data_IF_171733469294
#
_entry.id   IF_171733469294
#
_cell.length_a   1.000
_cell.length_b   1.000
_cell.length_c   1.000
_cell.angle_alpha   90.00
_cell.angle_beta   90.00
_cell.angle_gamma   90.00
#
_symmetry.space_group_name_H-M   'P 1'
#
loop_
_entity.id
_entity.type
_entity.pdbx_description
1 polymer ?
#
# COMPACT_ATOMS: atom_id res chain seq x y z
N UNK A 1 -3.17 2.43 6.46
CA UNK A 1 -3.48 1.88 4.97
C UNK A 1 -4.38 3.16 4.50
N UNK A 2 -5.87 3.27 5.33
CA UNK A 2 -6.88 4.48 4.85
C UNK A 2 -5.99 5.66 5.06
N UNK A 3 -4.99 5.93 5.84
CA UNK A 3 -3.90 7.37 5.43
C UNK A 3 -3.63 7.37 4.57
N UNK A 4 -3.70 6.90 3.23
CA UNK A 4 -3.15 6.92 2.01
C UNK A 4 -4.64 7.22 1.37
N UNK A 5 -4.65 8.81 0.55
CA UNK A 5 -5.60 9.35 0.14
C UNK A 5 -6.49 8.49 -0.96
N UNK A 6 -5.63 8.05 -2.36
CA UNK A 6 -6.05 7.59 -3.18
C UNK A 6 -6.61 5.88 -2.90
N UNK A 7 -5.90 5.53 -1.85
CA UNK A 7 -6.95 4.41 -1.25
C UNK A 7 -8.20 4.67 -0.73
N UNK A 8 -8.42 5.43 0.70
CA UNK A 8 -9.63 5.85 0.97
C UNK A 8 -10.69 6.40 -0.25
N UNK A 9 -10.46 7.37 -0.68
CA UNK A 9 -11.28 7.77 -2.44
C UNK A 9 -11.73 6.59 -2.74
N UNK A 10 -10.70 5.50 -3.09
CA UNK A 10 -11.30 4.20 -3.72
C UNK A 10 -12.33 4.00 -3.41
N UNK A 11 -12.78 3.93 -1.61
CA UNK A 11 -13.68 3.46 -1.33
C UNK A 11 -14.49 4.22 -0.45
N UNK A 12 -14.61 5.16 -1.19
CA UNK A 12 -15.72 6.86 -0.82
C UNK A 12 -15.52 7.27 0.35
N UNK A 13 -14.54 6.62 1.34
CA UNK A 13 -14.10 6.89 2.55
C UNK A 13 -13.03 7.89 2.70
N UNK A 14 -13.86 9.26 3.35
CA UNK A 14 -13.52 10.59 3.42
C UNK A 14 -12.85 10.87 4.87
N UNK A 15 -12.00 11.79 5.18
CA UNK A 15 -11.60 12.12 6.06
C UNK A 15 -12.54 12.22 7.62
N UNK A 16 -13.00 12.57 7.51
CA UNK A 16 -14.36 12.82 8.24
C UNK A 16 -14.44 11.14 8.84
N UNK A 17 -15.12 10.43 7.60
CA UNK A 17 -15.30 9.49 7.89
C UNK A 17 -14.93 8.05 8.41
N UNK A 18 -13.15 8.91 8.06
CA UNK A 18 -12.17 7.40 8.65
C UNK A 18 -12.28 7.95 10.30
N UNK A 19 -12.47 9.19 10.87
CA UNK A 19 -12.46 9.37 12.41
C UNK A 19 -13.42 8.11 12.79
N UNK A 20 -15.04 8.18 12.29
CA UNK A 20 -15.82 7.65 12.58
C UNK A 20 -15.36 5.65 12.96
N UNK A 21 -14.83 5.11 11.66
CA UNK A 21 -13.82 4.25 11.38
C UNK A 21 -13.50 3.65 12.58
N UNK A 22 -12.20 4.55 12.99
CA UNK A 22 -11.37 4.26 13.67
C UNK A 22 -11.74 4.14 15.26
N UNK A 23 -12.99 4.98 15.14
CA UNK A 23 -13.64 5.30 16.72
C UNK A 23 -14.44 3.72 16.72
N UNK A 24 -15.30 3.34 15.73
CA UNK A 24 -15.90 2.20 15.81
C UNK A 24 -15.10 0.67 16.14
N UNK A 25 -14.21 0.69 15.17
CA UNK A 25 -12.87 -0.44 15.15
C UNK A 25 -12.22 -0.63 16.71
N UNK A 26 -11.94 0.49 17.34
CA UNK A 26 -11.89 0.73 18.91
C UNK A 26 -13.31 -0.13 19.49
N UNK A 27 -14.19 0.60 19.46
CA UNK A 27 -15.10 0.04 20.39
C UNK A 27 -16.18 -1.35 20.06
N UNK A 28 -15.83 -1.79 18.99
CA UNK A 28 -16.36 -2.76 17.90
C UNK A 28 -15.72 -3.99 18.77
N UNK A 29 -14.42 -3.65 19.02
CA UNK A 29 -13.80 -4.51 19.96
C UNK A 29 -13.08 -5.59 18.42
N UNK A 30 -12.49 -5.09 17.47
CA UNK A 30 -12.01 -5.72 16.42
C UNK A 30 -10.34 -5.37 17.00
N UNK A 31 -9.29 -6.57 17.02
CA UNK A 31 -8.29 -6.60 17.43
C UNK A 31 -7.20 -7.46 17.26
N UNK A 32 -7.75 -8.47 16.25
CA UNK A 32 -6.83 -9.69 15.27
C UNK A 32 -7.02 -9.15 13.81
N UNK A 33 -6.58 -10.92 13.18
CA UNK A 33 -6.71 -10.77 11.73
C UNK A 33 -8.17 -11.01 11.25
N UNK A 34 -8.30 -10.95 9.94
CA UNK A 34 -9.23 -10.67 9.18
C UNK A 34 -10.80 -11.56 9.44
N UNK A 35 -10.56 -13.19 9.65
CA UNK A 35 -11.47 -13.85 9.61
C UNK A 35 -11.04 -14.95 10.94
N UNK A 36 -11.67 -15.88 11.13
CA UNK A 36 -10.74 -17.11 11.95
C UNK A 36 -10.25 -18.01 11.12
N UNK A 37 -10.14 -17.80 10.14
CA UNK A 37 -9.09 -18.84 9.05
C UNK A 37 -7.87 -17.91 9.06
N UNK A 38 -7.98 -16.62 8.83
CA UNK A 38 -6.27 -16.22 9.19
C UNK A 38 -5.97 -16.88 10.52
N UNK A 39 -6.54 -17.00 11.49
CA UNK A 39 -6.47 -17.43 12.68
C UNK A 39 -5.64 -18.47 12.88
N UNK A 40 -6.70 -19.59 12.12
CA UNK A 40 -6.04 -20.96 12.81
C UNK A 40 -4.97 -21.06 11.25
N UNK A 41 -4.66 -20.58 10.10
CA UNK A 41 -3.53 -20.26 9.22
C UNK A 41 -2.32 -19.69 10.50
N UNK A 42 -2.30 -19.32 11.30
CA UNK A 42 -1.18 -18.87 12.41
C UNK A 42 -0.96 -19.88 13.75
N UNK A 43 -1.51 -20.70 13.62
CA UNK A 43 -1.82 -21.88 14.58
C UNK A 43 -2.16 -21.73 15.47
N UNK A 44 -3.20 -20.10 15.92
CA UNK A 44 -3.57 -19.47 16.94
C UNK A 44 -5.33 -20.19 16.86
N UNK A 45 -5.81 -20.50 18.63
CA UNK A 45 -7.01 -21.10 18.74
C UNK A 45 -8.26 -20.14 17.79
N UNK A 46 -8.63 -20.37 17.27
CA UNK A 46 -9.93 -19.28 16.76
C UNK A 46 -11.03 -19.57 17.75
N UNK A 47 -11.43 -18.00 18.33
CA UNK A 47 -12.01 -17.94 18.81
C UNK A 47 -13.39 -16.89 18.30
N UNK A 48 -13.44 -17.42 17.65
CA UNK A 48 -14.95 -16.50 16.90
C UNK A 48 -15.12 -14.59 16.87
N UNK A 49 -14.28 -14.34 17.49
CA UNK A 49 -14.37 -12.99 18.33
C UNK A 49 -13.10 -12.01 18.48
N UNK A 50 -13.46 -10.51 18.32
CA UNK A 50 -12.54 -9.73 18.25
C UNK A 50 -11.52 -9.72 16.39
N UNK A 51 -12.09 -10.80 15.77
CA UNK A 51 -11.65 -10.65 14.18
C UNK A 51 -12.34 -9.40 13.44
N UNK A 52 -11.67 -9.01 12.64
CA UNK A 52 -12.47 -7.84 11.34
C UNK A 52 -13.90 -8.50 11.10
N UNK A 53 -13.97 -9.88 11.29
CA UNK A 53 -15.40 -10.39 10.41
C UNK A 53 -16.62 -9.77 11.65
N UNK A 54 -15.86 -10.54 12.86
CA UNK A 54 -16.86 -10.45 14.31
C UNK A 54 -17.07 -8.63 14.33
N UNK A 55 -16.18 -7.82 14.48
CA UNK A 55 -16.81 -6.17 14.56
C UNK A 55 -17.26 -5.74 13.40
N UNK A 56 -17.48 -6.37 12.21
CA UNK A 56 -18.18 -5.85 10.67
C UNK A 56 -19.22 -6.45 11.30
N UNK A 57 -19.55 -7.24 11.90
CA UNK A 57 -21.08 -8.03 12.24
C UNK A 57 -21.71 -7.58 13.14
N UNK A 58 -21.00 -6.67 13.79
CA UNK A 58 -21.68 -6.54 15.22
C UNK A 58 -21.67 -5.10 14.42
N UNK A 59 -20.96 -4.02 13.58
CA UNK A 59 -21.62 -2.88 13.46
C UNK A 59 -22.48 -3.08 12.59
N UNK A 60 -22.75 -4.08 11.38
CA UNK A 60 -23.50 -4.32 10.62
C UNK A 60 -25.37 -4.75 11.10
N UNK A 61 -24.96 -5.29 12.45
CA UNK A 61 -25.95 -5.53 13.02
C UNK A 61 -26.60 -4.51 13.74
N UNK A 62 -26.13 -3.68 14.32
CA UNK A 62 -25.74 -2.46 15.16
C UNK A 62 -27.18 -1.52 14.13
N UNK A 63 -27.07 -1.46 12.48
CA UNK A 63 -27.62 -1.00 11.67
C UNK A 63 -29.60 -1.56 11.81
N UNK A 64 -29.84 -3.03 11.70
CA UNK A 64 -30.57 -3.58 11.73
C UNK A 64 -31.21 -3.47 13.04
N UNK A 65 -30.44 -3.58 13.98
CA UNK A 65 -31.15 -3.72 15.22
C UNK A 65 -30.30 -3.20 16.66
N UNK A 66 -31.35 -2.34 17.33
CA UNK A 66 -30.42 -1.85 18.70
C UNK A 66 -30.41 -3.08 19.65
N UNK A 67 -29.39 -2.62 20.20
CA UNK A 67 -27.98 -4.10 21.32
C UNK A 67 -29.10 -4.24 22.39
N UNK A 68 -30.36 -3.84 23.03
CA UNK A 68 -31.43 -3.52 23.61
C UNK A 68 -32.40 -5.09 23.67
N UNK A 69 -32.45 -5.08 21.95
CA UNK A 69 -32.85 -6.46 21.69
C UNK A 69 -32.71 -7.36 21.85
N UNK A 70 -30.91 -7.65 22.52
CA UNK A 70 -30.14 -8.92 23.00
C UNK A 70 -29.04 -8.98 21.75
N UNK A 71 -28.89 -10.47 21.87
CA UNK A 71 -27.67 -10.85 20.71
C UNK A 71 -28.06 -11.35 19.77
N UNK A 72 -27.84 -11.61 18.72
CA UNK A 72 -28.32 -12.13 17.26
C UNK A 72 -27.00 -13.29 16.75
N UNK A 73 -27.06 -14.86 16.82
CA UNK A 73 -25.88 -15.46 17.11
C UNK A 73 -24.94 -15.39 17.97
N UNK A 74 -25.20 -15.19 18.97
CA UNK A 74 -24.32 -15.05 20.04
C UNK A 74 -22.92 -13.43 19.92
N UNK A 75 -24.07 -12.83 19.25
CA UNK A 75 -23.13 -11.22 18.44
C UNK A 75 -23.58 -10.09 19.03
N UNK A 76 -23.58 -9.19 19.83
CA UNK A 76 -23.97 -8.09 20.56
C UNK A 76 -24.04 -7.29 19.28
N UNK A 77 -25.48 -6.63 18.76
CA UNK A 77 -24.95 -4.96 18.44
C UNK A 77 -24.03 -4.35 19.11
N UNK A 78 -24.18 -3.26 17.54
CA UNK A 78 -23.29 -1.74 17.94
C UNK A 78 -23.74 -0.97 17.64
N UNK A 79 -24.69 -0.04 18.46
CA UNK A 79 -25.74 0.93 18.65
C UNK A 79 -24.62 2.20 17.34
N UNK A 80 -23.56 2.54 17.84
CA UNK A 80 -23.26 3.62 17.44
C UNK A 80 -22.79 4.00 15.62
N UNK A 81 -22.82 2.52 14.96
CA UNK A 81 -22.93 2.29 13.21
C UNK A 81 -24.55 2.59 12.82
N UNK A 82 -25.45 3.23 13.86
CA UNK A 82 -26.74 3.17 13.48
C UNK A 82 -27.31 4.61 12.33
N UNK A 83 -27.93 4.57 11.89
CA UNK A 83 -28.46 6.41 11.17
C UNK A 83 -27.89 6.55 9.82
N UNK A 84 -27.52 7.44 9.58
CA UNK A 84 -27.49 8.10 8.30
C UNK A 84 -25.34 7.93 8.27
N UNK A 85 -24.64 7.76 8.87
CA UNK A 85 -23.58 7.53 9.06
C UNK A 85 -23.50 5.57 8.81
N UNK A 86 -24.27 4.83 9.18
CA UNK A 86 -24.24 3.42 9.05
C UNK A 86 -23.24 3.21 7.47
N UNK A 87 -24.05 4.07 6.30
CA UNK A 87 -23.21 3.99 4.83
C UNK A 87 -21.80 3.42 5.00
N UNK A 88 -21.14 4.00 5.93
CA UNK A 88 -19.34 4.48 6.04
C UNK A 88 -19.28 2.54 6.65
N UNK A 89 -19.80 1.52 7.25
CA UNK A 89 -20.01 0.28 7.40
C UNK A 89 -19.71 -0.62 6.03
N UNK A 90 -20.88 -0.01 5.53
CA UNK A 90 -20.74 -0.42 3.83
C UNK A 90 -19.19 -0.55 3.29
N UNK A 91 -19.33 1.05 3.23
CA UNK A 91 -17.69 1.10 2.44
C UNK A 91 -16.56 0.20 3.11
N UNK A 92 -16.34 0.30 4.57
CA UNK A 92 -15.49 -0.32 5.41
C UNK A 92 -15.74 -2.01 4.63
N UNK A 93 -16.76 -2.48 4.50
CA UNK A 93 -16.90 -3.96 4.37
C UNK A 93 -16.66 -4.13 3.35
N UNK A 94 -16.63 -3.46 2.06
CA UNK A 94 -16.35 -3.50 1.25
C UNK A 94 -14.85 -3.56 0.70
N UNK A 95 -14.31 -2.76 1.50
CA UNK A 95 -12.58 -2.43 1.41
C UNK A 95 -12.03 -3.92 2.21
N UNK A 96 -12.90 -4.33 2.92
CA UNK A 96 -12.16 -5.50 3.85
C UNK A 96 -12.46 -6.98 3.13
N UNK A 97 -13.64 -7.07 2.67
CA UNK A 97 -13.88 -7.62 1.72
C UNK A 97 -12.92 -8.19 0.15
N UNK A 98 -12.85 -6.64 -0.48
CA UNK A 98 -11.90 -6.88 -0.99
C UNK A 98 -10.09 -7.10 -0.73
N UNK A 99 -9.82 -6.93 0.46
CA UNK A 99 -8.76 -7.38 0.98
C UNK A 99 -8.68 -9.00 1.47
N UNK A 100 -9.82 -9.34 1.78
CA UNK A 100 -9.91 -10.62 1.97
C UNK A 100 -9.41 -11.53 0.61
N UNK A 101 -10.00 -10.89 -0.64
CA UNK A 101 -10.09 -11.73 -1.73
C UNK A 101 -8.73 -11.98 -2.29
N UNK A 102 -8.45 -10.73 -2.39
CA UNK A 102 -6.40 -10.57 -2.53
C UNK A 102 -6.36 -11.44 -1.45
N UNK A 103 -5.88 -11.53 -0.61
CA UNK A 103 -4.82 -12.38 0.24
C UNK A 103 -5.21 -13.79 -0.17
N UNK A 104 -6.38 -14.53 -0.55
CA UNK A 104 -6.89 -15.43 -1.00
C UNK A 104 -5.61 -15.71 -2.36
N UNK A 105 -6.11 -14.88 -2.95
CA UNK A 105 -5.92 -14.63 -4.79
C UNK A 105 -4.24 -15.48 -4.71
N UNK A 106 -3.44 -14.06 -3.64
CA UNK A 106 -2.37 -14.33 -3.64
C UNK A 106 -1.47 -15.50 -2.96
N UNK A 107 -2.01 -16.06 -1.94
CA UNK A 107 -1.28 -17.00 -1.60
C UNK A 107 -1.10 -17.69 -2.35
N UNK A 108 -1.44 -18.47 -3.48
CA UNK A 108 -1.31 -19.71 -4.28
C UNK A 108 -0.51 -18.87 -5.67
N UNK A 109 1.20 -20.17 -5.46
CA UNK A 109 2.09 -19.90 -6.47
C UNK A 109 1.82 -20.07 -8.09
N UNK A 110 2.06 -19.35 -8.49
CA UNK A 110 1.81 -19.04 -10.41
C UNK A 110 2.61 -19.34 -10.97
N UNK A 111 2.44 -19.86 -12.22
CA UNK A 111 3.59 -19.71 -13.42
C UNK A 111 3.53 -18.22 -13.62
N UNK A 112 4.96 -17.95 -13.87
CA UNK A 112 5.44 -16.41 -14.46
C UNK A 112 4.14 -15.71 -15.21
N UNK A 113 3.95 -16.30 -16.48
CA UNK A 113 2.70 -15.60 -17.22
C UNK A 113 1.53 -15.18 -16.53
N UNK A 114 0.92 -15.81 -15.35
CA UNK A 114 -0.01 -15.29 -14.60
C UNK A 114 -0.04 -14.43 -13.53
N UNK A 115 0.90 -14.09 -13.06
CA UNK A 115 1.38 -12.90 -12.50
C UNK A 115 1.16 -11.55 -13.32
N UNK A 116 1.13 -11.35 -14.76
CA UNK A 116 1.16 -10.20 -15.45
C UNK A 116 0.21 -9.45 -15.23
N UNK A 117 -0.78 -9.61 -15.11
CA UNK A 117 -2.54 -9.22 -14.99
C UNK A 117 -2.53 -8.54 -13.56
N UNK A 118 -1.95 -9.36 -12.65
CA UNK A 118 -1.92 -9.42 -10.85
C UNK A 118 -2.00 -7.80 -10.91
N UNK A 119 -0.71 -7.45 -10.94
CA UNK A 119 -0.35 -5.84 -10.49
C UNK A 119 -1.39 -4.78 -10.66
N UNK A 120 -1.74 -4.63 -12.27
CA UNK A 120 -2.14 -3.69 -12.46
C UNK A 120 -3.76 -3.97 -12.17
N UNK A 121 -4.62 -5.14 -11.98
CA UNK A 121 -5.65 -5.37 -11.23
C UNK A 121 -5.55 -5.10 -10.22
N UNK A 122 -4.68 -5.40 -9.18
CA UNK A 122 -4.18 -4.98 -7.49
C UNK A 122 -4.84 -3.32 -7.77
N UNK A 123 -3.98 -2.76 -8.81
CA UNK A 123 -3.72 -1.34 -8.23
C UNK A 123 -5.14 -0.59 -8.71
N UNK A 124 -5.86 -0.96 -10.06
CA UNK A 124 -7.39 -0.92 -10.09
C UNK A 124 -8.41 -0.99 -8.89
N UNK A 125 -7.96 -2.09 -8.21
CA UNK A 125 -9.26 -2.80 -7.11
C UNK A 125 -8.95 -1.95 -5.86
N UNK A 126 -7.55 -1.18 -5.63
CA UNK A 126 -7.06 -0.59 -4.50
C UNK A 126 -7.26 0.87 -4.30
N UNK A 127 -6.85 1.81 -5.56
CA UNK A 127 -6.33 3.22 -5.76
C UNK A 127 -7.39 4.08 -6.79
N UNK A 128 -8.03 4.85 -6.03
CA UNK A 128 -8.34 5.64 -7.56
C UNK A 128 -7.36 6.82 -7.70
N UNK A 129 -6.63 6.60 -8.71
CA UNK A 129 -5.24 7.09 -9.17
C UNK A 129 -5.68 8.83 -9.54
N UNK A 130 -5.16 9.80 -8.39
CA UNK A 130 -5.19 11.06 -8.64
C UNK A 130 -3.22 11.65 -9.81
N UNK A 131 -3.57 12.92 -10.15
CA UNK A 131 -2.48 13.61 -11.49
C UNK A 131 -1.18 12.70 -11.26
N UNK A 132 -1.04 12.86 -9.69
CA UNK A 132 0.58 12.80 -8.87
C UNK A 132 1.14 11.29 -9.07
N UNK A 133 0.28 10.39 -8.44
CA UNK A 133 0.07 9.13 -8.24
C UNK A 133 0.00 7.98 -9.65
N UNK A 134 -0.58 8.32 -10.45
CA UNK A 134 -0.79 7.60 -11.69
C UNK A 134 0.31 8.03 -12.89
N UNK A 135 1.44 8.67 -12.28
CA UNK A 135 3.28 8.47 -12.87
C UNK A 135 3.59 7.12 -11.96
N UNK A 136 3.47 7.15 -10.68
CA UNK A 136 4.17 6.34 -9.64
C UNK A 136 2.90 4.69 -10.24
N UNK A 137 1.59 5.18 -10.44
CA UNK A 137 1.54 3.37 -10.36
C UNK A 137 1.90 2.80 -11.67
N UNK A 138 2.06 3.55 -12.64
CA UNK A 138 2.77 3.81 -14.34
C UNK A 138 4.05 2.79 -14.12
N UNK A 139 4.52 3.45 -12.87
CA UNK A 139 5.77 2.95 -12.72
C UNK A 139 6.40 1.51 -12.31
N UNK A 140 5.08 1.51 -11.20
CA UNK A 140 5.17 0.02 -10.77
C UNK A 140 4.70 -0.76 -11.44
N UNK A 141 3.81 -0.64 -12.48
CA UNK A 141 3.38 -1.56 -13.86
C UNK A 141 4.70 -1.79 -14.82
N UNK A 142 5.51 -0.88 -14.90
CA UNK A 142 6.53 -1.04 -15.67
C UNK A 142 7.53 -1.99 -14.80
N UNK A 143 7.83 -2.13 -13.82
CA UNK A 143 9.31 -2.56 -13.00
C UNK A 143 8.55 -4.48 -12.96
N UNK A 144 7.39 -3.97 -12.45
CA UNK A 144 6.57 -5.81 -12.86
C UNK A 144 5.86 -6.23 -14.03
N UNK A 145 6.25 -5.58 -15.16
CA UNK A 145 6.25 -6.42 -16.43
C UNK A 145 7.47 -6.74 -16.33
N UNK A 146 8.79 -5.83 -16.44
CA UNK A 146 9.82 -6.16 -16.55
C UNK A 146 10.45 -6.91 -16.04
N UNK A 147 10.30 -7.23 -14.61
CA UNK A 147 10.61 -8.63 -13.83
C UNK A 147 10.01 -9.74 -14.22
N UNK A 148 9.03 -9.79 -14.96
CA UNK A 148 8.29 -10.99 -15.35
C UNK A 148 8.63 -11.28 -16.69
N UNK A 149 8.90 -10.60 -17.67
CA UNK A 149 9.32 -10.54 -18.89
C UNK A 149 11.04 -10.85 -19.03
N UNK A 150 11.68 -10.64 -18.10
CA UNK A 150 13.27 -11.41 -17.48
C UNK A 150 13.48 -12.77 -17.47
N UNK A 151 12.36 -13.23 -16.23
CA UNK A 151 12.08 -14.72 -16.18
C UNK A 151 11.60 -15.07 -17.17
N UNK A 152 10.21 -14.66 -17.81
CA UNK A 152 9.88 -15.66 -18.94
C UNK A 152 11.10 -15.62 -20.03
N UNK A 153 11.75 -14.58 -20.41
CA UNK A 153 13.04 -14.89 -21.93
C UNK A 153 14.02 -15.98 -21.06
N UNK A 154 14.13 -15.86 -19.61
CA UNK A 154 14.94 -16.92 -19.11
C UNK A 154 14.23 -18.44 -18.90
N UNK A 155 12.80 -18.69 -19.62
CA UNK A 155 12.20 -19.88 -19.77
C UNK A 155 12.16 -20.42 -18.03
N UNK A 156 12.13 -19.93 -17.40
CA UNK A 156 11.97 -20.18 -15.99
C UNK A 156 10.46 -21.25 -15.96
N UNK A 157 10.19 -22.13 -15.38
CA UNK A 157 9.20 -23.54 -15.95
C UNK A 157 8.09 -23.49 -14.73
N UNK A 158 9.32 -23.41 -13.59
CA UNK A 158 8.42 -23.78 -12.65
C UNK A 158 7.23 -22.50 -11.59
N UNK A 159 6.73 -23.01 -11.08
CA UNK A 159 5.54 -21.76 -10.41
C UNK A 159 6.72 -20.76 -9.23
N UNK A 160 6.02 -19.69 -9.25
CA UNK A 160 7.11 -18.34 -8.63
C UNK A 160 5.88 -17.60 -7.36
N UNK A 161 6.59 -17.88 -6.23
CA UNK A 161 5.97 -17.45 -5.00
C UNK A 161 5.61 -16.13 -5.14
N UNK A 162 5.07 -15.23 -4.72
CA UNK A 162 4.47 -13.65 -4.77
C UNK A 162 5.91 -13.61 -4.00
N UNK A 163 6.20 -13.55 -3.31
CA UNK A 163 7.01 -12.82 -2.25
C UNK A 163 8.75 -13.25 -3.14
N UNK A 164 8.97 -13.90 -4.08
CA UNK A 164 10.05 -13.19 -4.78
C UNK A 164 10.32 -12.43 -6.12
N UNK A 165 8.82 -11.95 -6.46
CA UNK A 165 8.12 -10.82 -7.36
C UNK A 165 8.11 -9.53 -6.38
N UNK A 166 7.30 -9.98 -5.06
CA UNK A 166 7.81 -8.50 -4.31
C UNK A 166 8.91 -8.35 -3.89
N UNK A 167 9.71 -9.02 -3.25
CA UNK A 167 11.02 -8.70 -3.02
C UNK A 167 11.96 -8.22 -3.85
N UNK A 168 11.88 -8.81 -5.19
CA UNK A 168 12.72 -8.22 -6.66
C UNK A 168 11.88 -6.79 -7.13
N UNK A 169 10.81 -6.46 -6.78
CA UNK A 169 10.02 -5.11 -7.12
C UNK A 169 10.27 -4.11 -6.14
N UNK A 170 10.24 -4.60 -4.81
CA UNK A 170 10.82 -3.50 -4.04
C UNK A 170 12.79 -2.81 -4.19
N UNK A 171 13.15 -3.92 -4.18
CA UNK A 171 14.79 -3.86 -4.63
C UNK A 171 14.90 -2.65 -5.61
N UNK A 172 13.87 -3.26 -6.96
CA UNK A 172 14.07 -2.16 -8.24
C UNK A 172 13.62 -0.71 -7.65
N UNK A 173 12.25 -1.08 -6.79
CA UNK A 173 11.95 0.76 -6.49
C UNK A 173 12.83 1.21 -6.15
N UNK A 174 13.72 0.93 -4.93
CA UNK A 174 14.50 1.29 -4.06
C UNK A 174 15.86 1.53 -5.03
N UNK A 175 15.89 0.96 -5.95
CA UNK A 175 16.68 1.65 -7.01
C UNK A 175 16.74 2.70 -7.75
N UNK A 176 15.60 2.68 -8.02
CA UNK A 176 15.13 3.77 -9.35
C UNK A 176 15.31 5.49 -8.27
N UNK A 177 16.19 5.87 -8.68
CA UNK A 177 16.57 7.31 -8.38
C UNK A 177 15.37 8.11 -8.98
N UNK A 178 14.88 8.63 -7.92
CA UNK A 178 13.56 9.78 -8.83
C UNK A 178 14.80 11.28 -8.71
N UNK A 179 15.22 11.12 -9.95
CA UNK A 179 16.37 12.19 -10.26
C UNK A 179 15.97 13.40 -10.68
N UNK A 180 14.98 13.66 -10.52
CA UNK A 180 13.52 14.47 -11.48
C UNK A 180 14.07 16.07 -11.66
N UNK A 181 14.96 16.91 -10.46
CA UNK A 181 15.31 17.85 -10.12
C UNK A 181 16.76 18.30 -10.20
N UNK A 182 17.73 17.12 -10.61
CA UNK A 182 18.85 17.90 -10.53
C UNK A 182 19.01 18.91 -11.51
N UNK A 183 19.98 20.11 -11.02
CA UNK A 183 19.74 21.20 -11.57
C UNK A 183 18.74 22.31 -12.11
N UNK A 184 17.31 22.02 -11.50
CA UNK A 184 16.70 22.69 -11.81
C UNK A 184 16.25 24.60 -10.30
N UNK A 185 17.55 24.48 -10.02
CA UNK A 185 17.19 25.48 -9.18
C UNK A 185 18.40 25.88 -8.39
N UNK A 186 19.39 27.12 -7.89
CA UNK A 186 20.44 27.60 -7.36
C UNK A 186 21.09 26.90 -6.08
N UNK A 187 20.36 26.25 -5.56
CA UNK A 187 20.52 24.82 -4.89
C UNK A 187 20.21 23.16 -4.90
N UNK A 188 21.24 22.66 -5.23
CA UNK A 188 20.33 21.53 -5.23
C UNK A 188 20.68 20.37 -4.33
N UNK A 189 20.15 19.90 -3.62
CA UNK A 189 20.49 19.07 -2.63
C UNK A 189 20.58 17.23 -2.71
N UNK A 190 21.40 16.64 -3.16
CA UNK A 190 21.55 15.18 -3.65
C UNK A 190 23.01 14.72 -2.69
N UNK A 191 22.47 13.78 -2.68
CA UNK A 191 23.61 12.23 -2.02
C UNK A 191 25.13 12.42 -3.23
N UNK A 192 26.36 11.93 -2.27
CA UNK A 192 27.07 11.90 -3.45
C UNK A 192 27.29 10.44 -3.58
N UNK A 193 27.17 10.54 -5.48
CA UNK A 193 27.16 9.55 -6.58
C UNK A 193 28.23 9.75 -7.18
N UNK A 194 29.05 8.80 -8.07
CA UNK A 194 30.34 8.45 -8.51
C UNK A 194 29.84 9.59 -10.22
N UNK A 195 28.46 9.44 -10.23
CA UNK A 195 27.90 10.26 -11.55
C UNK A 195 27.95 11.70 -11.45
N UNK A 196 27.12 12.15 -9.84
CA UNK A 196 26.71 13.72 -10.06
C UNK A 196 28.47 14.33 -9.81
N UNK A 197 29.75 13.67 -9.80
CA UNK A 197 30.66 14.41 -9.81
C UNK A 197 31.29 14.77 -11.54
N UNK A 198 30.54 14.20 -12.40
CA UNK A 198 30.96 14.10 -14.00
C UNK A 198 29.75 14.99 -14.47
N UNK A 199 28.63 15.48 -13.72
CA UNK A 199 27.85 16.71 -14.55
C UNK A 199 27.77 17.69 -14.04
N UNK A 200 28.45 17.96 -12.35
CA UNK A 200 29.11 19.28 -12.03
C UNK A 200 30.38 20.26 -12.74
N UNK A 201 31.00 19.34 -13.45
CA UNK A 201 32.39 19.41 -14.28
C UNK A 201 31.77 20.25 -15.83
N UNK A 202 30.76 19.21 -16.10
CA UNK A 202 30.41 19.22 -17.67
C UNK A 202 29.57 20.67 -17.75
N UNK A 203 29.29 21.53 -16.81
CA UNK A 203 28.32 22.24 -16.39
C UNK A 203 28.95 23.79 -16.42
N UNK A 204 30.41 23.71 -16.01
CA UNK A 204 31.44 24.75 -15.95
C UNK A 204 31.72 24.91 -17.27
N UNK A 205 31.87 26.16 -17.93
CA UNK A 205 32.55 26.98 -18.77
C UNK A 205 33.91 26.78 -18.83
N UNK A 206 34.75 26.19 -19.65
CA UNK A 206 35.72 26.05 -20.17
C UNK A 206 36.68 27.10 -19.76
N UNK A 207 37.07 27.99 -18.79
CA UNK A 207 37.86 28.83 -17.98
C UNK A 207 39.12 28.33 -17.76
N UNK A 208 40.46 28.91 -18.01
CA UNK A 208 41.38 28.44 -17.80
C UNK A 208 42.11 29.03 -16.42
N UNK A 209 41.69 28.56 -15.39
CA UNK A 209 42.60 28.49 -13.89
C UNK A 209 43.18 27.34 -13.00
N UNK A 210 43.83 26.99 -14.18
CA UNK A 210 44.65 25.65 -12.29
C UNK A 210 44.74 26.45 -11.44
N UNK A 211 43.80 26.31 -10.62
CA UNK A 211 43.97 26.64 -8.98
C UNK A 211 43.87 25.39 -8.44
N UNK A 212 44.87 25.11 -7.27
CA UNK A 212 45.05 23.81 -6.36
C UNK A 212 43.66 24.94 -5.24
N UNK A 213 42.51 23.73 -5.02
CA UNK A 213 41.96 24.31 -4.11
C UNK A 213 41.62 22.56 -3.45
N UNK A 214 42.22 22.33 -2.81
CA UNK A 214 42.52 22.49 -1.09
C UNK A 214 40.78 22.41 -0.54
N UNK A 215 41.15 21.31 0.04
CA UNK A 215 39.75 20.39 1.25
C UNK A 215 39.76 22.25 1.82
N UNK A 216 38.48 22.23 1.64
CA UNK A 216 37.93 23.58 2.57
C UNK A 216 36.35 23.71 1.93
N UNK A 217 34.91 23.81 2.03
CA UNK A 217 34.17 23.36 3.70
C UNK A 217 32.87 23.01 3.40
N UNK A 218 32.66 22.08 4.00
CA UNK A 218 31.30 21.82 3.78
C UNK A 218 31.10 21.41 5.44
N UNK A 219 30.66 23.12 5.84
CA UNK A 219 29.97 23.35 7.05
C UNK A 219 28.79 24.62 6.74
N UNK A 220 27.87 23.76 7.08
CA UNK A 220 26.36 25.05 7.12
C UNK A 220 25.75 23.10 7.62
N UNK A 221 25.08 23.19 9.01
CA UNK A 221 24.73 24.23 10.01
C UNK A 221 23.14 24.86 10.35
N UNK A 222 22.67 23.86 10.84
CA UNK A 222 21.48 23.65 10.88
C UNK A 222 20.48 23.43 10.26
#
# INVERSE_FOLDING_TARGET
>A
MLDVPVLAARFDITEEGLRYLRQWVNESGIRWGIDDDNVRELELPATGQHTWRFGLTRMLLGYAMESAQGEWQSVLPYDESSGLIAELVGHLASLLMQLNIWRRGLAQERPLEEWLPVCRDMLNAFFLPDAETEAAMTLIEQQWQAIIAEGLGAQYGDAVPLSLLRDELAQRLDQERISQRFLAGPVNICTLDANAFNSVQSGLPAGNERRRLSTSACAIGL
#
